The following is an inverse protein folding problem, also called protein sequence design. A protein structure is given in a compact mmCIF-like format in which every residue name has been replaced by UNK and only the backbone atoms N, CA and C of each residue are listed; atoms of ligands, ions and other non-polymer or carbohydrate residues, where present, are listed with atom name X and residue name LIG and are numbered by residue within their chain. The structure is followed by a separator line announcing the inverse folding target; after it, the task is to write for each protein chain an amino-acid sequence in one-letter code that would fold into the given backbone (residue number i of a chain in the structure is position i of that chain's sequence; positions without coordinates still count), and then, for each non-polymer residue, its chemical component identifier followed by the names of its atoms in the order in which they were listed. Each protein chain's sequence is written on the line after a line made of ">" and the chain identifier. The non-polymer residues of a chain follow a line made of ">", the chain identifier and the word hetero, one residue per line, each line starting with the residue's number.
data_IF_496479274726
#
_entry.id   IF_496479274726
#
_cell.length_a   1.000
_cell.length_b   1.000
_cell.length_c   1.000
_cell.angle_alpha   90.00
_cell.angle_beta   90.00
_cell.angle_gamma   90.00
#
_symmetry.space_group_name_H-M   'P 1'
#
loop_
_entity.id
_entity.type
_entity.pdbx_description
1 polymer ?
#
# COMPACT_ATOMS: atom_id res chain seq x y z
N UNK A 1 0.17 24.27 8.93
CA UNK A 1 0.62 23.07 8.12
C UNK A 1 -0.51 23.91 7.28
N UNK A 2 -0.19 24.83 6.30
CA UNK A 2 -1.22 25.35 4.96
C UNK A 2 -1.45 24.28 3.81
N UNK A 3 -2.56 23.62 3.38
CA UNK A 3 -3.06 22.86 2.52
C UNK A 3 -3.04 23.59 1.32
N UNK A 4 -2.24 22.87 0.50
CA UNK A 4 -1.46 23.27 -0.87
C UNK A 4 -1.93 22.59 -2.00
N UNK A 5 -2.02 23.40 -3.18
CA UNK A 5 -2.59 22.08 -4.70
C UNK A 5 -1.60 21.39 -4.31
N UNK A 6 -0.05 21.55 -4.39
CA UNK A 6 0.88 20.28 -4.13
C UNK A 6 0.85 19.36 -3.51
N UNK A 7 0.18 19.75 -1.94
CA UNK A 7 0.17 18.49 -1.33
C UNK A 7 -1.21 17.32 -1.39
N UNK A 8 -1.93 18.18 -2.48
CA UNK A 8 -2.90 17.11 -2.77
C UNK A 8 -2.64 16.35 -4.31
N UNK A 9 -1.90 16.88 -5.10
CA UNK A 9 -1.27 16.11 -5.43
C UNK A 9 -0.42 15.31 -5.01
N UNK A 10 0.25 15.35 -4.48
CA UNK A 10 1.45 14.33 -3.95
C UNK A 10 1.10 13.17 -3.23
N UNK A 11 -0.22 13.44 -2.62
CA UNK A 11 -1.54 12.43 -1.76
C UNK A 11 -1.95 11.59 -2.98
N UNK A 12 -2.02 12.31 -4.09
CA UNK A 12 -2.91 11.65 -5.04
C UNK A 12 -2.05 10.94 -6.32
N UNK A 13 -0.47 11.15 -6.21
CA UNK A 13 0.27 10.51 -6.91
C UNK A 13 0.93 9.16 -5.71
N UNK A 14 0.90 9.18 -4.65
CA UNK A 14 1.46 8.43 -3.89
C UNK A 14 0.44 7.29 -3.83
N UNK A 15 -0.85 7.82 -3.64
CA UNK A 15 -1.96 6.85 -3.92
C UNK A 15 -2.26 6.20 -5.27
N UNK A 16 -1.50 6.35 -6.23
CA UNK A 16 -1.49 5.96 -7.42
C UNK A 16 -0.01 5.03 -7.23
N UNK A 17 0.91 5.02 -6.95
CA UNK A 17 2.01 4.34 -6.65
C UNK A 17 1.46 2.86 -5.39
N UNK A 18 0.72 3.34 -4.49
CA UNK A 18 0.50 2.33 -3.88
C UNK A 18 -0.58 1.01 -4.22
N UNK A 19 -1.52 1.25 -5.00
CA UNK A 19 -2.17 0.80 -5.67
C UNK A 19 -1.36 -0.18 -6.49
N UNK A 20 -0.34 0.72 -7.73
CA UNK A 20 0.34 -0.42 -8.43
C UNK A 20 1.17 -1.44 -7.02
N UNK A 21 2.19 -0.97 -6.58
CA UNK A 21 2.35 -2.38 -5.48
C UNK A 21 1.48 -2.89 -5.10
N UNK A 22 0.35 -2.69 -4.51
CA UNK A 22 -0.62 -3.46 -3.60
C UNK A 22 -0.67 -4.31 -4.89
N UNK A 23 -1.24 -3.82 -6.33
CA UNK A 23 -0.95 -4.83 -7.28
C UNK A 23 -0.24 -5.62 -7.15
N UNK A 24 0.56 -5.45 -7.26
CA UNK A 24 2.04 -6.70 -7.57
C UNK A 24 1.71 -6.92 -6.03
N UNK A 25 2.25 -7.01 -5.30
CA UNK A 25 2.03 -7.28 -3.79
C UNK A 25 0.75 -8.50 -3.67
N UNK A 26 -0.48 -8.50 -4.28
CA UNK A 26 -1.20 -9.38 -4.07
C UNK A 26 -1.19 -10.89 -5.25
N UNK A 27 -0.65 -10.24 -6.28
CA UNK A 27 0.20 -11.30 -7.83
C UNK A 27 1.02 -12.12 -7.13
N UNK A 28 2.26 -11.77 -6.42
CA UNK A 28 3.12 -12.41 -6.13
C UNK A 28 3.06 -12.39 -4.71
N UNK A 29 3.03 -11.93 -3.58
CA UNK A 29 2.80 -12.20 -2.46
C UNK A 29 1.62 -13.02 -2.16
N UNK A 30 0.36 -12.77 -1.85
CA UNK A 30 -0.63 -13.11 -1.61
C UNK A 30 -1.58 -14.31 -2.02
N UNK A 31 -1.21 -14.39 -3.73
CA UNK A 31 -2.10 -15.52 -4.18
C UNK A 31 -1.39 -16.73 -3.56
N UNK A 32 0.57 -16.79 -3.70
CA UNK A 32 0.99 -17.79 -3.56
C UNK A 32 0.81 -17.97 -1.66
N UNK A 33 0.65 -17.45 -0.87
CA UNK A 33 0.77 -17.11 0.60
C UNK A 33 -1.09 -18.00 0.62
N UNK A 34 -1.82 -17.58 0.25
CA UNK A 34 -2.88 -17.94 0.24
C UNK A 34 -2.96 -19.56 -0.26
N UNK A 35 -2.52 -19.34 -1.59
CA UNK A 35 -2.53 -21.12 -1.96
C UNK A 35 -1.71 -22.02 -1.01
N UNK A 36 -0.65 -21.80 -0.51
CA UNK A 36 0.02 -22.70 0.66
C UNK A 36 -0.56 -22.80 1.98
N UNK A 37 -1.68 -21.59 2.19
CA UNK A 37 -2.29 -21.35 4.00
C UNK A 37 -3.47 -22.50 3.39
N UNK A 38 -3.89 -22.56 2.44
CA UNK A 38 -5.31 -23.29 1.55
C UNK A 38 -4.72 -24.96 1.82
N UNK A 39 -3.47 -24.97 1.26
CA UNK A 39 -2.90 -26.90 1.21
C UNK A 39 -2.33 -27.17 3.00
N UNK A 40 -1.92 -25.98 3.81
CA UNK A 40 -1.71 -26.38 5.21
C UNK A 40 -3.02 -26.53 6.21
N UNK A 41 -3.92 -25.69 5.56
CA UNK A 41 -5.32 -26.38 6.04
C UNK A 41 -5.70 -27.85 6.03
N UNK A 42 -5.02 -28.58 5.18
CA UNK A 42 -5.41 -30.37 4.92
C UNK A 42 -5.09 -30.87 5.45
N UNK A 43 -3.34 -30.48 6.04
CA UNK A 43 -2.64 -31.34 6.72
C UNK A 43 -2.59 -30.79 8.82
N UNK A 44 -3.30 -29.26 8.86
CA UNK A 44 -3.50 -29.48 9.83
C UNK A 44 -2.22 -28.31 10.53
N UNK A 45 -1.41 -27.91 9.89
CA UNK A 45 0.34 -27.13 9.83
C UNK A 45 -0.13 -25.64 9.80
N UNK A 46 -1.50 -25.12 9.78
CA UNK A 46 -1.83 -23.90 9.86
C UNK A 46 -0.92 -22.75 10.14
N UNK A 47 -0.26 -22.30 9.40
CA UNK A 47 0.25 -20.74 10.31
C UNK A 47 -1.12 -19.25 9.98
N UNK A 48 -0.11 -18.37 10.35
CA UNK A 48 -0.21 -17.15 10.59
C UNK A 48 -1.65 -16.77 8.90
N UNK A 49 -2.89 -16.38 9.20
CA UNK A 49 -3.50 -15.93 8.75
C UNK A 49 -3.40 -15.06 7.43
N UNK A 50 -3.47 -15.70 6.10
CA UNK A 50 -2.86 -14.89 4.50
C UNK A 50 -3.83 -13.05 4.74
N UNK A 51 -4.71 -13.43 5.33
CA UNK A 51 -6.22 -12.02 5.67
C UNK A 51 -5.60 -10.97 6.61
N UNK A 52 -4.98 -11.63 7.39
CA UNK A 52 -4.10 -10.11 8.69
C UNK A 52 -3.48 -9.58 8.11
N UNK A 53 -2.30 -10.59 7.47
CA UNK A 53 -1.15 -9.67 6.46
C UNK A 53 -1.80 -8.60 5.22
N UNK A 54 -2.88 -9.41 4.52
CA UNK A 54 -3.59 -9.01 3.74
C UNK A 54 -3.86 -7.35 3.91
N UNK A 55 -5.01 -7.28 5.01
CA UNK A 55 -5.62 -5.99 5.67
C UNK A 55 -4.07 -5.25 5.90
N UNK A 56 -3.32 -5.62 6.82
CA UNK A 56 -2.25 -4.29 7.12
C UNK A 56 -1.38 -4.20 5.49
N UNK A 57 -1.64 -4.93 4.76
CA UNK A 57 -1.00 -4.20 3.21
C UNK A 57 -1.88 -3.38 2.90
N UNK A 58 -3.05 -3.84 3.20
CA UNK A 58 -3.88 -2.68 2.47
C UNK A 58 -4.12 -1.17 3.17
N UNK A 59 -4.03 -1.00 4.79
CA UNK A 59 -3.75 -0.04 5.22
C UNK A 59 -2.52 1.25 5.26
N UNK A 60 -1.43 0.19 4.95
CA UNK A 60 -0.04 0.53 4.70
C UNK A 60 -0.87 1.28 3.25
N UNK A 61 -0.46 0.59 2.30
CA UNK A 61 -0.43 1.28 0.54
C UNK A 61 -1.81 2.62 0.30
N UNK A 62 -3.18 1.90 0.92
CA UNK A 62 -4.24 3.43 0.63
C UNK A 62 -4.35 4.24 1.48
N UNK A 63 -3.45 4.07 2.67
CA UNK A 63 -3.76 5.23 3.92
C UNK A 63 -2.44 5.99 4.17
N UNK A 64 -1.47 4.89 4.62
CA UNK A 64 -0.41 5.41 5.26
C UNK A 64 0.41 6.25 3.76
N UNK A 65 0.52 5.29 2.41
CA UNK A 65 0.97 6.39 1.56
C UNK A 65 0.56 7.68 0.77
N UNK A 66 -0.80 7.57 0.55
CA UNK A 66 -1.31 8.66 0.51
C UNK A 66 -0.85 10.03 1.60
N UNK A 67 -0.93 9.50 2.66
CA UNK A 67 -0.63 10.44 3.77
C UNK A 67 0.77 10.95 3.65
N UNK A 68 1.57 10.04 3.38
CA UNK A 68 3.06 10.35 3.15
C UNK A 68 2.66 11.37 2.09
N UNK A 69 2.16 11.26 0.82
CA UNK A 69 2.50 12.02 -0.13
C UNK A 69 1.39 13.35 0.19
N UNK A 70 0.53 13.86 0.92
CA UNK A 70 -0.09 14.55 1.46
C UNK A 70 1.32 15.45 2.37
N UNK A 71 1.63 15.15 3.00
CA UNK A 71 2.34 15.50 4.29
C UNK A 71 3.69 16.21 3.24
N UNK A 72 4.41 15.35 2.80
CA UNK A 72 5.84 15.46 2.02
C UNK A 72 5.60 16.36 0.65
N UNK A 73 4.32 16.17 -0.10
CA UNK A 73 3.96 16.47 -1.10
C UNK A 73 4.35 18.01 -1.66
N UNK A 74 4.24 18.87 -1.06
CA UNK A 74 4.15 20.63 -1.38
C UNK A 74 6.05 20.75 -1.22
N UNK A 75 6.85 19.70 -0.15
CA UNK A 75 8.21 20.43 0.02
C UNK A 75 8.97 19.52 -1.29
N UNK A 76 8.31 18.37 -1.58
CA UNK A 76 8.96 17.63 -2.82
C UNK A 76 8.40 18.22 -4.00
N UNK A 77 7.38 19.11 -4.62
CA UNK A 77 7.06 19.23 -5.75
C UNK A 77 6.87 20.44 -6.18
N UNK A 78 6.92 21.14 -4.95
CA UNK A 78 7.39 22.48 -5.27
C UNK A 78 8.32 23.01 -5.64
N UNK A 79 9.83 22.11 -5.76
CA UNK A 79 11.09 22.75 -7.14
C UNK A 79 10.66 22.36 -8.32
N UNK A 80 9.86 21.56 -8.98
CA UNK A 80 9.47 21.68 -10.22
C UNK A 80 8.01 22.42 -11.28
N UNK A 81 8.10 23.43 -10.17
CA UNK A 81 7.15 24.51 -10.51
C UNK A 81 7.35 25.49 -10.35
N UNK A 82 8.64 26.31 -9.66
CA UNK A 82 9.33 26.85 -9.94
C UNK A 82 9.46 27.21 -10.39
#
# INVERSE_FOLDING_TARGET
>A
MEFTALSLLGAFLMLIMGVAEYAVLKRYIYVPMRDRHERDKVTGSQKTDPVVFWNMAKAMFFVIMPLIGFVFGDAILSPFFR
#
